data_IF_127803713855
#
_entry.id   IF_127803713855
#
_cell.length_a   1.000
_cell.length_b   1.000
_cell.length_c   1.000
_cell.angle_alpha   90.00
_cell.angle_beta   90.00
_cell.angle_gamma   90.00
#
_symmetry.space_group_name_H-M   'P 1'
#
loop_
_entity.id
_entity.type
_entity.pdbx_description
1 polymer ?
#
# COMPACT_ATOMS: atom_id res chain seq x y z
N UNK A 1 -0.25 -6.68 14.56
CA UNK A 1 -1.44 -5.89 13.12
C UNK A 1 -2.71 -6.78 13.46
N UNK A 2 -3.25 -6.38 12.16
CA UNK A 2 -4.62 -7.08 11.70
C UNK A 2 -4.48 -7.05 10.39
N UNK A 3 -5.77 -8.30 9.87
CA UNK A 3 -5.58 -8.36 8.59
C UNK A 3 -6.19 -7.47 7.52
N UNK A 4 -5.27 -7.14 6.57
CA UNK A 4 -5.67 -6.00 5.38
C UNK A 4 -7.02 -6.91 4.99
N UNK A 5 -7.80 -6.37 4.43
CA UNK A 5 -9.29 -6.03 3.45
C UNK A 5 -8.48 -6.03 2.27
N UNK A 6 -9.21 -6.76 1.43
CA UNK A 6 -9.03 -6.46 -0.16
C UNK A 6 -9.26 -4.81 -0.73
N UNK A 7 -10.30 -4.25 -0.16
CA UNK A 7 -10.49 -2.68 -0.34
C UNK A 7 -9.74 -2.11 0.26
N UNK A 8 -8.69 -2.24 1.33
CA UNK A 8 -7.35 -1.56 1.16
C UNK A 8 -6.46 -1.71 0.70
N UNK A 9 -6.11 -2.56 -0.16
CA UNK A 9 -5.40 -2.45 -0.98
C UNK A 9 -5.73 -1.92 -2.63
N UNK A 10 -7.60 -2.20 -2.62
CA UNK A 10 -7.78 -1.77 -3.59
C UNK A 10 -7.59 -0.30 -3.52
N UNK A 11 -7.38 0.57 -2.41
CA UNK A 11 -7.53 1.92 -2.61
C UNK A 11 -5.82 2.36 -2.15
N UNK A 12 -5.04 2.02 -2.35
CA UNK A 12 -3.53 2.04 -2.57
C UNK A 12 -3.34 1.65 -3.81
N UNK A 13 -3.73 0.91 -4.54
CA UNK A 13 -3.79 0.52 -5.87
C UNK A 13 -4.58 1.97 -6.88
N UNK A 14 -5.69 2.61 -6.11
CA UNK A 14 -6.39 3.78 -7.11
C UNK A 14 -5.82 5.07 -6.56
N UNK A 15 -5.17 5.14 -5.55
CA UNK A 15 -4.19 6.34 -5.18
C UNK A 15 -2.94 6.12 -6.38
N UNK A 16 -2.04 5.05 -6.19
CA UNK A 16 -0.71 5.03 -7.05
C UNK A 16 -1.07 5.28 -8.83
N UNK A 17 -2.15 4.80 -8.99
CA UNK A 17 -3.04 4.52 -10.17
C UNK A 17 -3.28 6.05 -10.77
N UNK A 18 -3.39 7.62 -9.89
CA UNK A 18 -3.83 8.31 -9.97
C UNK A 18 -2.61 9.48 -10.55
N UNK A 19 -3.04 10.60 -11.24
CA UNK A 19 -2.11 11.60 -11.66
C UNK A 19 -1.45 12.23 -10.14
N UNK A 20 -1.91 12.29 -8.74
CA UNK A 20 -1.13 12.49 -7.77
C UNK A 20 0.11 12.13 -7.07
N UNK A 21 0.00 10.82 -7.90
CA UNK A 21 1.17 9.92 -7.30
C UNK A 21 2.29 9.60 -8.57
N UNK A 22 2.46 10.52 -9.91
CA UNK A 22 2.39 10.30 -10.95
C UNK A 22 4.69 9.82 -10.91
N UNK A 23 4.83 10.56 -10.31
CA UNK A 23 6.11 10.27 -10.04
C UNK A 23 7.17 9.36 -8.81
N UNK A 24 5.69 8.78 -8.54
CA UNK A 24 5.94 7.77 -7.81
C UNK A 24 6.42 6.23 -8.71
N UNK A 25 7.35 6.24 -8.76
CA UNK A 25 8.59 4.90 -9.06
C UNK A 25 9.58 4.24 -8.49
N UNK A 26 9.68 2.50 -8.72
CA UNK A 26 11.03 2.18 -7.98
C UNK A 26 10.88 1.91 -6.91
N UNK A 27 9.65 1.92 -6.04
CA UNK A 27 9.45 1.95 -4.80
C UNK A 27 8.31 0.42 -4.40
N UNK A 28 8.92 0.30 -2.77
CA UNK A 28 8.19 -1.13 -2.68
C UNK A 28 6.88 -0.42 -1.49
N UNK A 29 5.85 -0.68 -1.84
CA UNK A 29 4.56 -0.37 -0.78
C UNK A 29 4.05 -1.82 0.14
N UNK A 30 4.53 -1.85 1.19
CA UNK A 30 3.97 -2.74 2.35
C UNK A 30 2.69 -2.70 2.67
N UNK A 31 1.98 -3.49 2.77
CA UNK A 31 0.37 -3.43 3.37
C UNK A 31 -0.10 -4.74 3.98
N UNK A 32 0.60 -4.70 5.43
CA UNK A 32 0.41 -5.94 6.28
C UNK A 32 -0.34 -5.68 7.54
N UNK A 33 -0.97 -4.98 7.43
CA UNK A 33 -1.61 -4.34 9.03
C UNK A 33 -0.60 -4.39 10.19
N UNK A 34 0.65 -4.15 10.03
CA UNK A 34 1.40 -4.16 10.60
C UNK A 34 1.93 -5.74 11.47
N UNK A 35 1.96 -6.97 10.69
CA UNK A 35 1.90 -8.29 11.23
C UNK A 35 3.28 -8.48 10.82
N UNK A 36 4.16 -7.81 9.85
CA UNK A 36 6.00 -7.83 10.20
C UNK A 36 6.19 -6.81 11.32
N UNK A 37 6.50 -7.04 12.22
CA UNK A 37 7.63 -7.27 12.95
C UNK A 37 9.25 -6.55 12.81
N UNK A 38 9.13 -4.85 12.13
CA UNK A 38 10.35 -4.48 11.63
C UNK A 38 10.96 -4.23 13.51
N UNK A 39 12.51 -4.92 13.28
CA UNK A 39 13.32 -4.54 14.41
C UNK A 39 13.62 -3.21 14.51
#
# INVERSE_FOLDING_TARGET
GRFTTPEEVATLVTMLASDRTANVTGANYVIDGGLIKTT
#
